data_IF_460558107533
#
_entry.id   IF_460558107533
#
_cell.length_a   1.000
_cell.length_b   1.000
_cell.length_c   1.000
_cell.angle_alpha   90.00
_cell.angle_beta   90.00
_cell.angle_gamma   90.00
#
_symmetry.space_group_name_H-M   'P 1'
#
loop_
_entity.id
_entity.type
_entity.pdbx_description
1 polymer ?
#
# COMPACT_ATOMS: atom_id res chain seq x y z
N UNK A 1 -11.66 3.78 7.88
CA UNK A 1 -12.81 4.33 8.91
C UNK A 1 -12.57 3.59 9.93
N UNK A 2 -12.86 3.76 10.86
CA UNK A 2 -12.71 3.09 12.24
C UNK A 2 -14.12 2.83 12.23
N UNK A 3 -14.87 0.83 12.43
CA UNK A 3 -15.87 0.61 12.26
C UNK A 3 -15.85 0.01 13.66
N UNK A 4 -17.48 0.02 14.68
CA UNK A 4 -17.30 -0.58 16.08
C UNK A 4 -18.94 -1.54 15.36
N UNK A 5 -19.01 -2.39 15.76
CA UNK A 5 -19.97 -3.39 16.50
C UNK A 5 -19.88 -3.61 17.62
N UNK A 6 -21.33 -4.34 17.95
CA UNK A 6 -21.90 -4.93 19.53
C UNK A 6 -22.73 -6.22 19.06
N UNK A 7 -22.18 -7.46 19.62
CA UNK A 7 -22.72 -8.39 19.61
C UNK A 7 -22.89 -8.68 21.19
N UNK A 8 -24.38 -8.70 21.56
CA UNK A 8 -24.91 -8.93 22.56
C UNK A 8 -25.62 -10.68 22.74
N UNK A 9 -24.84 -10.87 23.76
CA UNK A 9 -24.83 -12.67 24.11
C UNK A 9 -25.85 -12.74 25.07
N UNK A 10 -27.33 -13.10 25.54
CA UNK A 10 -28.28 -13.20 26.19
C UNK A 10 -28.00 -14.90 26.34
N UNK A 11 -28.25 -14.96 28.00
CA UNK A 11 -28.60 -16.69 27.97
C UNK A 11 -30.24 -16.53 27.91
N UNK A 12 -30.39 -18.10 27.30
CA UNK A 12 -31.89 -18.36 27.42
C UNK A 12 -32.66 -18.61 28.92
N UNK A 13 -31.93 -18.97 29.78
CA UNK A 13 -32.86 -19.47 30.82
C UNK A 13 -32.46 -18.59 32.24
N UNK A 14 -32.23 -17.34 31.83
CA UNK A 14 -31.56 -16.10 33.31
C UNK A 14 -31.98 -14.89 32.44
N UNK A 15 -32.21 -13.70 33.15
CA UNK A 15 -31.84 -12.34 32.45
C UNK A 15 -30.83 -11.66 32.23
N UNK A 16 -29.34 -13.16 32.53
CA UNK A 16 -27.97 -12.20 32.01
C UNK A 16 -27.81 -11.75 30.96
N UNK A 17 -27.59 -11.40 30.19
CA UNK A 17 -26.70 -10.76 29.16
C UNK A 17 -25.28 -10.45 29.14
N UNK A 18 -24.32 -10.60 28.53
CA UNK A 18 -22.94 -9.96 28.14
C UNK A 18 -23.03 -9.46 26.87
N UNK A 19 -22.17 -8.08 26.55
CA UNK A 19 -21.66 -7.46 25.62
C UNK A 19 -20.33 -7.79 25.05
N UNK A 20 -20.53 -7.72 23.89
CA UNK A 20 -18.87 -7.89 22.99
C UNK A 20 -18.86 -6.90 22.46
N UNK A 21 -18.16 -5.62 22.50
CA UNK A 21 -17.91 -4.50 21.20
C UNK A 21 -16.63 -5.35 20.44
N UNK A 22 -16.79 -4.95 19.63
CA UNK A 22 -15.71 -5.16 18.10
C UNK A 22 -15.54 -3.79 18.18
N UNK A 23 -14.37 -3.70 17.94
CA UNK A 23 -13.73 -2.24 17.01
C UNK A 23 -12.71 -2.75 16.33
N UNK A 24 -13.38 -2.49 14.68
CA UNK A 24 -12.44 -3.06 13.47
C UNK A 24 -11.21 -1.22 13.16
N UNK A 25 -10.78 -1.25 13.45
CA UNK A 25 -9.42 0.25 12.80
C UNK A 25 -9.43 -0.20 11.39
N UNK A 26 -9.73 1.02 10.24
CA UNK A 26 -9.69 1.55 9.22
C UNK A 26 -8.65 0.40 8.52
N UNK A 27 -8.52 -0.15 7.13
CA UNK A 27 -8.34 -1.28 6.57
C UNK A 27 -7.86 -0.33 5.91
N UNK A 28 -6.52 -0.16 5.57
CA UNK A 28 -5.80 0.57 4.37
C UNK A 28 -5.60 1.63 4.95
N UNK A 29 -4.50 2.49 4.05
CA UNK A 29 -4.31 4.03 4.34
C UNK A 29 -2.63 4.19 3.85
N UNK A 30 -2.07 5.40 4.52
CA UNK A 30 -0.50 5.43 4.69
C UNK A 30 -0.28 6.36 5.67
N UNK A 31 0.83 5.99 6.16
CA UNK A 31 1.59 6.90 7.46
C UNK A 31 2.61 7.44 6.88
N UNK A 32 2.75 8.67 6.83
CA UNK A 32 3.97 9.60 7.04
C UNK A 32 5.33 9.33 7.72
N UNK A 33 6.49 9.56 6.94
CA UNK A 33 7.74 9.14 7.90
C UNK A 33 8.24 7.92 7.74
N UNK A 34 9.42 7.37 8.79
CA UNK A 34 9.84 5.97 8.48
C UNK A 34 9.45 5.22 9.93
N UNK A 35 8.18 4.64 9.59
CA UNK A 35 7.74 3.90 10.10
C UNK A 35 8.41 2.76 11.42
N UNK A 36 8.13 2.02 11.96
CA UNK A 36 9.33 1.07 12.75
C UNK A 36 9.27 0.27 12.17
N UNK A 37 9.86 -0.29 10.70
CA UNK A 37 9.81 -1.70 9.73
C UNK A 37 10.71 -2.66 10.61
N UNK A 38 10.84 -2.69 11.80
CA UNK A 38 11.63 -3.77 12.25
C UNK A 38 11.23 -4.85 12.09
N UNK A 39 11.88 -6.10 11.52
CA UNK A 39 11.56 -7.44 11.61
C UNK A 39 10.41 -7.80 10.15
N UNK A 40 10.15 -6.99 9.28
CA UNK A 40 9.57 -7.25 8.77
C UNK A 40 10.26 -7.66 7.57
N UNK A 41 10.17 -8.83 6.07
CA UNK A 41 10.77 -8.98 5.83
C UNK A 41 10.25 -8.60 3.45
N UNK A 42 12.11 -7.07 3.69
CA UNK A 42 11.56 -7.29 1.98
C UNK A 42 11.32 -8.18 1.04
N UNK A 43 10.33 -8.21 -0.17
CA UNK A 43 9.72 -8.25 -1.14
C UNK A 43 10.61 -7.70 -2.32
N UNK A 44 11.15 -8.47 -3.04
CA UNK A 44 11.96 -8.56 -3.98
C UNK A 44 11.43 -8.28 -5.09
N UNK A 45 11.27 -7.45 -5.96
CA UNK A 45 10.86 -6.77 -7.30
C UNK A 45 11.83 -7.43 -8.25
N UNK A 46 10.88 -8.08 -9.21
CA UNK A 46 11.59 -8.69 -10.28
C UNK A 46 11.56 -8.07 -11.88
N UNK A 47 10.95 -7.24 -12.12
CA UNK A 47 11.28 -6.65 -13.00
C UNK A 47 9.77 -5.48 -13.16
N UNK A 48 9.86 -4.16 -13.66
CA UNK A 48 9.03 -3.00 -13.54
C UNK A 48 9.15 -2.38 -14.31
N UNK A 49 7.99 -1.40 -14.42
CA UNK A 49 7.99 -0.61 -16.10
C UNK A 49 7.24 0.53 -15.56
N UNK A 50 7.67 1.69 -16.03
CA UNK A 50 7.03 3.23 -15.88
C UNK A 50 6.06 3.69 -17.55
N UNK A 51 4.76 3.47 -17.74
CA UNK A 51 4.43 4.29 -18.96
C UNK A 51 3.38 5.29 -18.91
N UNK A 52 3.14 5.88 -19.80
CA UNK A 52 2.26 7.11 -20.10
C UNK A 52 1.13 6.75 -20.55
N UNK A 53 0.09 7.51 -20.52
CA UNK A 53 -1.43 7.07 -20.79
C UNK A 53 -1.37 7.00 -22.14
N UNK A 54 -0.25 7.14 -23.40
CA UNK A 54 -0.10 6.39 -24.55
C UNK A 54 0.39 5.22 -24.64
N UNK A 55 0.77 4.31 -24.02
CA UNK A 55 1.64 3.42 -24.05
C UNK A 55 2.77 3.45 -23.97
N UNK A 56 3.37 4.55 -23.86
CA UNK A 56 5.06 5.13 -24.23
C UNK A 56 5.67 4.90 -22.66
N UNK A 57 7.08 4.35 -23.01
CA UNK A 57 8.09 4.22 -21.73
C UNK A 57 8.54 5.83 -21.34
N UNK A 58 7.81 5.93 -19.45
CA UNK A 58 8.73 7.00 -19.06
C UNK A 58 9.65 7.31 -18.35
N UNK A 59 10.90 7.82 -18.75
CA UNK A 59 11.90 7.97 -17.98
C UNK A 59 12.68 8.94 -18.50
N UNK A 60 13.27 9.95 -18.37
CA UNK A 60 14.45 10.67 -18.43
C UNK A 60 15.92 10.27 -18.20
N UNK A 61 16.69 10.17 -19.46
CA UNK A 61 17.50 9.54 -19.83
C UNK A 61 17.91 8.23 -19.25
N UNK A 62 19.05 8.45 -18.09
CA UNK A 62 19.66 7.11 -17.19
C UNK A 62 18.90 6.95 -16.00
N UNK A 63 17.83 8.08 -15.86
CA UNK A 63 17.23 7.88 -14.92
C UNK A 63 16.16 6.48 -14.96
N UNK A 64 16.04 5.27 -15.44
CA UNK A 64 15.32 4.49 -15.58
C UNK A 64 14.89 3.90 -14.66
N UNK A 65 13.33 3.34 -14.95
CA UNK A 65 12.30 3.18 -13.56
C UNK A 65 12.71 1.34 -12.69
N UNK A 66 14.06 1.29 -13.25
CA UNK A 66 14.49 -0.17 -12.39
C UNK A 66 15.35 0.50 -11.01
N UNK A 67 15.34 1.99 -10.80
CA UNK A 67 15.92 2.55 -9.86
C UNK A 67 14.95 2.81 -8.62
N UNK A 68 13.69 2.22 -8.86
CA UNK A 68 12.58 2.48 -7.56
C UNK A 68 13.08 1.26 -6.88
N UNK A 69 13.69 -0.04 -7.33
CA UNK A 69 13.60 -1.29 -7.17
C UNK A 69 14.85 -1.62 -6.33
N UNK A 70 16.37 -0.97 -7.22
CA UNK A 70 17.61 -1.23 -7.24
C UNK A 70 18.10 -1.30 -5.41
N UNK A 71 17.51 -0.83 -4.62
CA UNK A 71 17.90 -1.02 -2.97
C UNK A 71 19.01 0.53 -2.72
N UNK A 72 18.83 1.36 -3.69
CA UNK A 72 19.25 2.73 -3.61
C UNK A 72 18.46 3.63 -3.60
N UNK A 73 18.00 4.62 -2.12
CA UNK A 73 17.58 5.95 -1.98
C UNK A 73 18.20 6.93 -2.17
N UNK A 74 20.15 6.80 -2.57
CA UNK A 74 20.59 7.76 -3.55
C UNK A 74 20.35 8.09 -5.17
N UNK A 75 20.13 6.88 -5.75
CA UNK A 75 18.93 7.17 -6.55
C UNK A 75 17.86 7.20 -7.01
N UNK A 76 17.30 7.07 -8.34
CA UNK A 76 15.73 7.51 -8.37
C UNK A 76 15.51 7.24 -10.04
N UNK A 77 14.41 7.00 -9.45
CA UNK A 77 13.22 7.31 -10.87
C UNK A 77 12.88 8.60 -11.46
N UNK A 78 13.02 8.91 -12.84
CA UNK A 78 12.56 10.05 -13.42
C UNK A 78 11.33 10.54 -14.20
N UNK A 79 9.93 10.31 -14.25
CA UNK A 79 9.41 10.68 -15.61
C UNK A 79 9.97 11.53 -16.51
N UNK A 80 9.74 11.03 -17.91
CA UNK A 80 9.93 12.12 -19.19
C UNK A 80 9.66 13.47 -18.87
N UNK A 81 10.61 14.63 -18.99
CA UNK A 81 10.31 15.76 -18.78
C UNK A 81 9.62 16.40 -19.66
N UNK A 82 9.90 16.13 -21.07
CA UNK A 82 9.33 16.47 -22.04
C UNK A 82 7.78 16.40 -22.57
N UNK A 83 7.60 14.98 -22.23
CA UNK A 83 6.68 14.34 -22.62
C UNK A 83 5.29 14.26 -21.94
N UNK A 84 5.94 14.10 -20.38
CA UNK A 84 4.90 13.73 -19.15
C UNK A 84 5.10 14.86 -17.85
N UNK A 85 5.67 15.81 -18.42
CA UNK A 85 4.82 17.38 -17.65
C UNK A 85 3.62 17.00 -17.23
N UNK A 86 3.08 17.53 -16.53
CA UNK A 86 1.59 17.13 -15.57
C UNK A 86 0.87 18.47 -16.18
N UNK A 87 -0.35 18.30 -16.93
CA UNK A 87 -1.42 17.57 -16.43
C UNK A 87 -0.81 16.38 -17.89
N UNK A 88 -0.05 16.59 -18.71
CA UNK A 88 0.15 15.42 -20.24
C UNK A 88 0.67 14.70 -20.27
N UNK A 89 -0.20 13.78 -20.84
CA UNK A 89 0.40 12.55 -20.85
C UNK A 89 -0.28 11.26 -19.42
N UNK A 90 -0.87 11.92 -18.63
CA UNK A 90 -0.85 11.25 -17.16
C UNK A 90 -2.30 10.44 -17.43
N UNK A 91 -2.65 9.59 -16.38
CA UNK A 91 -1.92 8.84 -15.24
C UNK A 91 -0.59 8.06 -16.03
N UNK A 92 0.30 8.34 -15.19
CA UNK A 92 1.97 7.16 -15.53
C UNK A 92 1.35 6.10 -14.66
N UNK A 93 1.08 4.84 -14.95
CA UNK A 93 1.46 3.67 -14.92
C UNK A 93 2.73 3.09 -14.49
N UNK A 94 2.69 2.92 -13.19
CA UNK A 94 3.97 2.47 -12.46
C UNK A 94 3.57 0.82 -12.63
N UNK A 95 4.62 0.11 -13.05
CA UNK A 95 4.33 -1.53 -12.65
C UNK A 95 5.12 -2.45 -11.73
N UNK A 96 5.15 -2.93 -10.78
CA UNK A 96 6.15 -3.97 -10.14
C UNK A 96 5.61 -5.13 -10.50
N UNK A 97 6.44 -5.92 -10.87
CA UNK A 97 6.27 -7.67 -10.83
C UNK A 97 7.22 -8.00 -9.88
N UNK A 98 6.48 -9.43 -9.62
CA UNK A 98 7.23 -10.47 -8.35
C UNK A 98 7.01 -11.71 -8.83
N UNK A 99 8.17 -12.29 -8.77
CA UNK A 99 8.24 -14.13 -8.80
C UNK A 99 8.44 -14.57 -7.45
N UNK A 100 7.14 -15.60 -7.25
CA UNK A 100 7.20 -16.57 -5.81
C UNK A 100 6.75 -15.83 -4.57
N UNK A 101 6.05 -15.11 -4.57
CA UNK A 101 5.70 -14.60 -3.50
C UNK A 101 4.67 -14.30 -2.69
N UNK A 102 4.92 -15.01 -1.56
CA UNK A 102 3.81 -15.64 -0.55
C UNK A 102 2.44 -14.82 -0.86
N UNK A 103 3.03 -13.67 -0.28
CA UNK A 103 2.32 -12.35 0.37
C UNK A 103 2.97 -11.06 0.62
N UNK A 104 2.09 -9.86 0.29
CA UNK A 104 2.70 -8.48 0.60
C UNK A 104 1.29 -7.55 1.18
N UNK A 105 2.05 -7.62 2.36
CA UNK A 105 1.39 -6.76 3.16
C UNK A 105 0.75 -5.08 3.33
N UNK A 106 2.14 -4.32 2.97
CA UNK A 106 2.47 -3.06 2.61
C UNK A 106 3.60 -2.67 1.98
N UNK A 107 3.44 -1.46 1.45
CA UNK A 107 4.65 -0.87 0.77
C UNK A 107 5.37 0.65 1.51
N UNK A 108 6.42 1.30 0.99
CA UNK A 108 7.13 2.19 1.47
C UNK A 108 7.58 2.80 0.04
N UNK A 109 7.01 4.45 -0.13
CA UNK A 109 7.36 5.17 -1.26
C UNK A 109 8.06 6.11 -0.51
N UNK A 110 9.54 6.55 -1.56
CA UNK A 110 10.38 6.92 -0.97
C UNK A 110 10.75 8.05 -2.10
N UNK A 111 10.04 9.44 -2.21
CA UNK A 111 10.44 10.22 -3.08
C UNK A 111 11.59 11.36 -2.85
N UNK A 112 11.67 11.99 -4.03
CA UNK A 112 12.59 12.80 -3.71
C UNK A 112 12.23 13.93 -3.16
N UNK A 113 12.83 15.47 -3.05
CA UNK A 113 12.43 16.49 -2.36
C UNK A 113 11.18 16.81 -2.72
N UNK A 114 11.08 17.12 -4.47
CA UNK A 114 10.41 17.50 -5.39
C UNK A 114 9.77 16.70 -6.34
N UNK A 115 8.61 16.89 -6.89
CA UNK A 115 8.04 16.31 -7.63
C UNK A 115 7.19 14.77 -6.96
N UNK A 116 6.78 14.91 -5.92
CA UNK A 116 6.55 13.97 -5.28
C UNK A 116 5.24 12.80 -5.34
N UNK A 117 5.41 11.65 -5.48
CA UNK A 117 3.86 11.26 -5.58
C UNK A 117 2.68 11.52 -4.78
N UNK A 118 1.40 11.96 -5.17
CA UNK A 118 0.78 12.15 -4.19
C UNK A 118 -0.50 11.65 -4.14
N UNK A 119 -0.85 11.79 -5.85
CA UNK A 119 -2.20 10.66 -5.91
C UNK A 119 -2.03 9.46 -6.82
N UNK A 120 -2.52 8.18 -6.43
CA UNK A 120 -2.32 7.07 -7.08
C UNK A 120 -3.59 6.31 -7.33
N UNK A 121 -4.19 5.40 -8.00
CA UNK A 121 -5.03 4.75 -7.48
C UNK A 121 -3.97 3.19 -8.18
N UNK A 122 -4.03 2.10 -6.84
CA UNK A 122 -3.70 1.40 -6.46
C UNK A 122 -4.15 -0.59 -7.28
N UNK A 123 -3.70 -1.12 -7.81
CA UNK A 123 -4.09 -2.05 -8.69
C UNK A 123 -3.46 -3.15 -8.60
N UNK A 124 -3.85 -4.71 -8.19
CA UNK A 124 -3.47 -5.89 -7.77
C UNK A 124 -3.33 -6.90 -8.77
N UNK A 125 -2.41 -7.50 -9.10
CA UNK A 125 -2.63 -9.06 -10.24
C UNK A 125 -2.59 -10.17 -8.97
N UNK A 126 -2.50 -11.48 -8.76
CA UNK A 126 -2.68 -12.60 -7.71
C UNK A 126 -2.24 -13.69 -8.78
N UNK A 127 -1.90 -15.00 -8.53
CA UNK A 127 -2.15 -16.08 -9.42
C UNK A 127 -3.70 -16.26 -9.29
N UNK A 128 -4.47 -16.20 -8.45
CA UNK A 128 -5.65 -16.22 -8.73
C UNK A 128 -6.74 -15.46 -9.56
N UNK A 129 -5.85 -14.49 -9.48
CA UNK A 129 -6.65 -13.11 -10.51
C UNK A 129 -5.94 -12.65 -10.88
N UNK A 130 -5.64 -13.01 -12.23
CA UNK A 130 -4.20 -12.46 -13.16
C UNK A 130 -4.47 -11.50 -13.91
N UNK A 131 -6.04 -10.72 -13.98
CA UNK A 131 -6.20 -9.51 -14.00
C UNK A 131 -6.11 -8.52 -13.06
N UNK A 132 -5.06 -7.35 -13.29
CA UNK A 132 -5.33 -6.31 -12.40
C UNK A 132 -6.54 -5.47 -12.11
N UNK A 133 -7.31 -5.76 -10.86
CA UNK A 133 -7.99 -5.42 -9.76
C UNK A 133 -8.18 -3.91 -9.37
N UNK A 134 -9.30 -3.04 -8.77
CA UNK A 134 -8.40 -2.03 -8.17
C UNK A 134 -8.71 -2.57 -6.83
N UNK A 135 -7.65 -2.12 -6.17
CA UNK A 135 -7.76 -2.38 -4.48
C UNK A 135 -7.70 -1.09 -3.66
N UNK A 136 -7.05 -0.17 -4.02
CA UNK A 136 -7.46 1.56 -3.18
C UNK A 136 -7.26 2.42 -3.81
N UNK A 137 -7.15 3.57 -3.38
CA UNK A 137 -6.82 5.13 -3.93
C UNK A 137 -6.16 5.41 -2.68
N UNK A 138 -4.48 6.31 -3.00
CA UNK A 138 -4.09 6.65 -2.29
C UNK A 138 -3.88 8.56 -2.23
N UNK A 139 -3.92 9.02 -1.43
CA UNK A 139 -3.73 10.09 -1.09
C UNK A 139 -2.48 10.56 -0.05
N UNK A 140 -0.97 10.66 -0.66
CA UNK A 140 -0.52 10.63 0.02
C UNK A 140 0.20 12.02 0.64
N UNK A 141 -0.58 13.09 0.37
CA UNK A 141 0.18 14.76 0.96
C UNK A 141 1.13 15.16 0.72
N UNK A 142 1.84 14.10 -0.19
CA UNK A 142 3.04 15.22 -0.69
C UNK A 142 4.22 14.80 0.49
N UNK A 143 4.05 13.43 1.20
CA UNK A 143 4.97 13.09 1.69
C UNK A 143 6.49 12.57 0.88
N UNK A 144 7.63 12.92 1.64
CA UNK A 144 8.42 11.86 1.15
C UNK A 144 9.13 10.36 1.27
N UNK A 145 8.32 10.13 1.86
CA UNK A 145 8.37 8.60 3.06
C UNK A 145 7.17 8.37 3.30
N UNK A 146 6.20 7.33 2.39
CA UNK A 146 5.18 7.21 2.51
C UNK A 146 4.91 5.45 2.90
N UNK A 147 4.41 5.26 4.18
CA UNK A 147 3.86 3.67 4.41
C UNK A 147 2.51 3.49 4.10
N UNK A 148 2.35 2.44 3.00
CA UNK A 148 1.25 2.30 2.16
C UNK A 148 0.82 1.23 2.56
N UNK A 149 -0.29 1.12 3.66
CA UNK A 149 -0.79 -0.39 4.57
C UNK A 149 -1.99 -0.61 3.35
N UNK A 150 -1.84 -1.73 2.77
CA UNK A 150 -2.68 -2.70 1.99
C UNK A 150 -3.99 -2.71 2.60
N UNK A 151 -5.81 -2.91 2.47
CA UNK A 151 -6.68 -3.42 3.17
C UNK A 151 -6.66 -4.67 4.01
N UNK A 152 -6.00 -5.42 3.04
CA UNK A 152 -5.87 -7.28 3.03
C UNK A 152 -4.78 -7.24 2.70
N UNK A 153 -3.79 -8.35 3.16
CA UNK A 153 -2.25 -8.81 2.39
C UNK A 153 -2.91 -9.41 0.99
N UNK A 154 -2.09 -9.11 0.21
CA UNK A 154 -1.84 -9.49 -1.48
C UNK A 154 -1.38 -11.07 -1.24
N UNK A 155 -2.19 -11.84 -1.37
CA UNK A 155 -1.42 -12.97 -1.35
C UNK A 155 -1.34 -14.01 -3.06
N UNK A 156 -0.06 -14.19 -2.76
CA UNK A 156 0.74 -15.12 -4.36
C UNK A 156 0.44 -13.79 -5.48
N UNK A 157 1.08 -12.70 -5.43
CA UNK A 157 1.04 -11.31 -5.54
C UNK A 157 1.79 -11.69 -7.10
N UNK A 158 1.32 -11.42 -8.26
CA UNK A 158 2.31 -11.40 -9.43
C UNK A 158 2.74 -9.42 -9.73
N UNK A 159 1.38 -8.95 -9.62
CA UNK A 159 1.94 -7.53 -9.93
C UNK A 159 1.15 -6.57 -8.94
N UNK A 160 1.64 -5.54 -8.27
CA UNK A 160 1.23 -4.20 -8.14
C UNK A 160 1.42 -3.25 -8.88
N UNK A 161 0.58 -2.61 -9.51
CA UNK A 161 0.13 -1.13 -10.46
C UNK A 161 -0.19 0.00 -9.65
N UNK A 162 0.60 1.24 -10.09
CA UNK A 162 0.17 2.19 -9.47
C UNK A 162 -0.17 2.85 -10.59
N UNK A 163 -1.09 3.91 -10.87
CA UNK A 163 -1.89 4.68 -11.71
C UNK A 163 -1.77 6.04 -11.08
N UNK A 164 -0.64 6.79 -11.02
CA UNK A 164 -0.09 8.19 -10.23
C UNK A 164 -1.00 9.19 -11.25
N UNK A 165 -2.02 9.83 -11.17
CA UNK A 165 -2.89 10.78 -11.01
C UNK A 165 -2.58 12.30 -10.80
N UNK A 166 -1.26 12.49 -9.49
CA UNK A 166 -0.48 13.73 -9.14
C UNK A 166 0.03 13.44 -8.53
N UNK A 167 0.96 14.53 -8.74
CA UNK A 167 2.73 14.82 -8.72
C UNK A 167 2.48 16.43 -7.93
N UNK A 168 3.55 16.22 -6.56
CA UNK A 168 3.89 17.77 -6.28
C UNK A 168 4.45 18.89 -7.06
N UNK A 169 4.89 17.93 -8.63
CA UNK A 169 5.41 19.08 -9.42
C UNK A 169 4.74 18.35 -10.66
N UNK A 170 5.91 18.94 -11.77
CA UNK A 170 5.41 18.77 -13.45
C UNK A 170 5.79 17.04 -13.65
N UNK A 171 6.37 16.75 -12.68
CA UNK A 171 7.13 15.55 -12.97
C UNK A 171 6.84 14.18 -11.74
N UNK A 172 6.85 12.99 -11.75
CA UNK A 172 7.43 12.04 -11.04
C UNK A 172 8.72 11.76 -11.00
N UNK A 173 9.14 12.01 -9.41
CA UNK A 173 10.90 11.60 -8.86
C UNK A 173 10.63 10.28 -7.40
N UNK A 174 10.86 9.20 -8.13
CA UNK A 174 10.80 8.22 -7.05
C UNK A 174 12.37 7.56 -6.51
N UNK A 175 12.86 7.56 -5.50
CA UNK A 175 14.25 7.31 -5.20
C UNK A 175 14.13 5.43 -4.86
N UNK A 176 13.14 5.08 -3.90
CA UNK A 176 12.90 3.57 -4.15
C UNK A 176 11.28 3.55 -3.50
N UNK A 177 10.71 2.02 -3.48
CA UNK A 177 9.59 1.64 -3.83
C UNK A 177 9.94 0.05 -2.87
N UNK A 178 9.74 -0.15 -1.94
CA UNK A 178 9.55 -1.02 -0.55
C UNK A 178 8.42 -1.71 -0.72
N UNK A 179 8.41 -3.20 -0.55
CA UNK A 179 7.66 -4.13 -0.61
C UNK A 179 7.63 -5.06 0.34
N UNK A 180 7.02 -5.26 1.75
CA UNK A 180 7.38 -5.82 2.80
C UNK A 180 5.74 -7.15 2.67
N UNK A 181 6.70 -8.51 3.41
CA UNK A 181 5.58 -9.03 4.39
C UNK A 181 6.32 -8.90 5.61
N UNK A 182 4.96 -8.90 6.41
CA UNK A 182 4.81 -9.15 7.82
C UNK A 182 5.96 -10.29 8.00
N UNK A 183 6.59 -9.59 9.21
CA UNK A 183 7.63 -11.41 10.36
C UNK A 183 6.27 -11.98 10.55
N UNK A 184 5.96 -13.76 9.98
CA UNK A 184 5.19 -13.90 10.67
C UNK A 184 5.28 -14.25 12.66
N UNK A 185 6.94 -14.06 12.77
CA UNK A 185 7.01 -14.36 14.46
C UNK A 185 6.34 -13.05 14.76
N UNK A 186 5.68 -11.66 14.38
CA UNK A 186 5.62 -10.27 14.97
C UNK A 186 3.49 -10.25 14.17
N UNK A 187 3.28 -11.24 13.64
CA UNK A 187 2.09 -11.57 13.16
C UNK A 187 0.97 -11.71 14.55
N UNK A 188 0.49 -10.97 15.07
CA UNK A 188 -0.53 -10.92 16.03
C UNK A 188 -2.04 -11.68 15.19
N UNK A 189 -2.73 -12.42 14.51
CA UNK A 189 -3.84 -12.54 13.97
C UNK A 189 -5.12 -11.94 14.83
N UNK A 190 -4.50 -11.26 16.02
CA UNK A 190 -5.67 -10.65 16.40
C UNK A 190 -5.78 -8.88 16.21
N UNK A 191 -4.67 -8.65 15.41
CA UNK A 191 -4.60 -7.74 15.35
C UNK A 191 -5.23 -7.02 14.22
N UNK A 192 -6.12 -7.93 13.36
CA UNK A 192 -7.38 -7.71 13.02
C UNK A 192 -8.90 -6.71 13.50
N UNK A 193 -8.51 -7.16 15.07
CA UNK A 193 -9.40 -6.77 16.29
C UNK A 193 -8.63 -5.30 17.11
N UNK A 194 -8.42 -4.45 17.20
CA UNK A 194 -7.51 -3.40 17.76
C UNK A 194 -8.21 -3.43 19.35
N UNK A 195 -9.71 -3.39 19.64
CA UNK A 195 -10.07 -3.24 20.65
C UNK A 195 -11.33 -4.63 21.39
N UNK A 196 -11.38 -6.03 21.50
CA UNK A 196 -12.23 -7.07 22.08
C UNK A 196 -12.02 -6.87 23.70
N UNK A 197 -13.62 -5.79 24.17
CA UNK A 197 -13.27 -5.88 25.72
C UNK A 197 -14.66 -6.64 25.58
N UNK A 198 -14.50 -7.56 26.74
CA UNK A 198 -15.82 -8.71 27.12
C UNK A 198 -16.42 -7.64 28.48
N UNK A 199 -17.15 -6.93 28.86
CA UNK A 199 -17.95 -6.35 29.70
C UNK A 199 -18.61 -7.59 30.61
N UNK A 200 -18.24 -8.05 31.64
CA UNK A 200 -18.40 -9.16 32.98
C UNK A 200 -20.16 -9.17 33.12
N UNK A 201 -20.38 -10.38 33.24
CA UNK A 201 -21.69 -10.62 32.88
C UNK A 201 -22.20 -9.52 34.06
N UNK A 202 -23.30 -9.12 33.73
CA UNK A 202 -24.36 -8.44 34.64
C UNK A 202 -25.81 -8.87 34.75
N UNK A 203 -25.86 -9.15 36.16
CA UNK A 203 -27.29 -9.41 37.13
C UNK A 203 -28.32 -8.76 36.80
N UNK A 204 -29.11 -8.96 35.40
CA UNK A 204 -30.24 -8.21 34.85
C UNK A 204 -31.29 -7.68 36.00
#
# INVERSE_FOLDING_TARGET
EKRTGTITVKDKASDLFSELIISQEALGGYESGESNIQGDLLVPVSTGSAVNSLGKVSQLGSSGFHRTYDGSKETGYHSNTSEDAFPNNWPLTLTFEFTEQPRIDYCVCHSASSNILKKAEIFVSTEAEPEYTKLMDVDLSGSTVALIKFPNPIINPKGIKFEVTESSGKYLVIKEMEFYRQNPDNYDPLNLFTDITCSELKPG
#
